data_IF_348794206917
#
_entry.id   IF_348794206917
#
_cell.length_a   1.000
_cell.length_b   1.000
_cell.length_c   1.000
_cell.angle_alpha   90.00
_cell.angle_beta   90.00
_cell.angle_gamma   90.00
#
_symmetry.space_group_name_H-M   'P 1'
#
loop_
_entity.id
_entity.type
_entity.pdbx_description
1 polymer ?
#
# COMPACT_ATOMS: atom_id res chain seq x y z
N UNK A 1 -0.65 4.16 -7.57
CA UNK A 1 -2.14 4.58 -7.41
C UNK A 1 -2.64 5.34 -6.08
N UNK A 2 -2.09 5.09 -4.87
CA UNK A 2 -2.21 6.00 -3.57
C UNK A 2 -1.76 7.18 -3.66
N UNK A 3 0.07 7.80 -4.00
CA UNK A 3 0.69 8.51 -3.80
C UNK A 3 -0.03 9.50 -5.07
N UNK A 4 -0.72 8.85 -6.96
CA UNK A 4 -1.12 9.54 -7.10
C UNK A 4 -2.66 10.41 -6.77
N UNK A 5 -3.06 9.56 -6.28
CA UNK A 5 -4.22 10.21 -5.52
C UNK A 5 -4.07 11.02 -4.19
N UNK A 6 -3.20 11.29 -3.36
CA UNK A 6 -2.94 12.02 -2.62
C UNK A 6 -2.45 13.33 -3.15
N UNK A 7 -1.53 12.80 -4.13
CA UNK A 7 -1.04 14.32 -5.06
C UNK A 7 -2.15 14.86 -5.52
N UNK A 8 -3.11 14.29 -6.11
CA UNK A 8 -4.41 15.11 -6.46
C UNK A 8 -5.04 15.92 -5.83
N UNK A 9 -5.46 15.01 -3.87
CA UNK A 9 -6.09 15.43 -3.28
C UNK A 9 -5.48 17.17 -2.43
N UNK A 10 -4.00 17.36 -2.51
CA UNK A 10 -3.38 18.32 -1.93
C UNK A 10 -2.78 18.91 -3.37
N UNK A 11 -2.92 18.58 -4.14
CA UNK A 11 -2.80 19.80 -5.65
C UNK A 11 -2.94 20.98 -5.08
N UNK A 12 -2.26 22.08 -5.07
CA UNK A 12 -2.72 23.58 -4.51
C UNK A 12 -2.24 24.02 -3.33
N UNK A 13 -2.22 23.02 -2.27
CA UNK A 13 -2.32 22.92 -0.86
C UNK A 13 -0.84 22.83 -0.40
N UNK A 14 -0.31 23.92 -0.09
CA UNK A 14 1.01 24.00 0.80
C UNK A 14 1.46 23.38 1.63
N UNK A 15 2.66 23.15 2.23
CA UNK A 15 3.00 22.62 3.23
C UNK A 15 2.52 23.10 4.65
N UNK A 16 2.02 24.47 4.50
CA UNK A 16 1.31 24.93 5.80
C UNK A 16 -0.13 24.60 5.98
N UNK A 17 -0.41 23.99 5.07
CA UNK A 17 -2.17 23.42 4.98
C UNK A 17 -2.11 21.93 5.69
N UNK A 18 -0.80 21.45 5.68
CA UNK A 18 -0.85 20.51 6.43
C UNK A 18 -0.44 20.54 7.54
N UNK A 19 0.09 21.26 8.25
CA UNK A 19 0.21 21.45 9.50
C UNK A 19 -0.64 22.00 10.18
N UNK A 20 -1.75 22.72 9.73
CA UNK A 20 -3.50 23.06 9.88
C UNK A 20 -4.26 21.80 10.64
N UNK A 21 -3.71 20.62 10.01
CA UNK A 21 -4.36 19.34 10.06
C UNK A 21 -3.43 18.74 11.16
N UNK A 22 -2.51 19.20 11.60
CA UNK A 22 -1.64 18.16 12.95
C UNK A 22 -1.07 16.91 12.06
N UNK A 23 -0.70 16.88 10.40
CA UNK A 23 -0.49 15.92 9.72
C UNK A 23 1.15 15.76 8.90
N UNK A 24 1.50 17.50 9.06
CA UNK A 24 2.77 17.81 8.57
C UNK A 24 3.56 17.00 8.66
N UNK A 25 3.99 16.51 9.53
CA UNK A 25 4.91 15.23 9.81
C UNK A 25 4.82 14.01 9.50
N UNK A 26 4.10 13.60 8.64
CA UNK A 26 3.48 12.59 8.25
C UNK A 26 4.23 12.77 6.50
N UNK A 27 4.34 14.31 5.97
CA UNK A 27 3.72 14.06 4.42
C UNK A 27 5.65 14.54 3.94
N UNK A 28 6.62 14.58 2.82
CA UNK A 28 7.11 15.53 2.55
C UNK A 28 6.54 16.04 1.17
N UNK A 29 6.66 16.84 0.85
CA UNK A 29 6.09 17.79 -0.71
C UNK A 29 7.24 17.58 -1.53
N UNK A 30 7.22 16.72 -2.48
CA UNK A 30 7.30 16.69 -3.49
C UNK A 30 7.16 17.48 -5.06
N UNK A 31 5.96 18.77 -4.81
CA UNK A 31 5.34 19.43 -5.13
C UNK A 31 4.86 18.87 -6.69
N UNK A 32 4.93 18.63 -8.14
CA UNK A 32 4.24 17.90 -8.77
C UNK A 32 4.60 16.49 -9.01
N UNK A 33 5.96 15.88 -8.15
CA UNK A 33 6.62 14.98 -8.62
C UNK A 33 5.73 13.43 -7.46
N UNK A 34 5.66 12.42 -8.17
CA UNK A 34 4.84 11.24 -7.20
C UNK A 34 6.15 10.20 -6.99
N UNK A 35 6.65 9.69 -5.75
CA UNK A 35 7.86 9.48 -5.64
C UNK A 35 7.86 8.26 -5.06
N UNK A 36 7.88 7.34 -4.54
CA UNK A 36 7.75 5.61 -3.88
C UNK A 36 8.63 6.42 -3.21
N UNK A 37 7.80 6.28 -2.00
CA UNK A 37 8.27 6.32 -0.81
C UNK A 37 7.04 6.63 0.26
N UNK A 38 7.63 6.37 1.36
CA UNK A 38 6.18 6.25 2.91
C UNK A 38 5.76 7.88 3.00
N UNK A 39 4.72 7.78 3.62
CA UNK A 39 4.04 8.96 4.64
C UNK A 39 4.64 9.83 5.05
N UNK A 40 6.20 9.09 5.87
CA UNK A 40 7.13 10.03 6.46
C UNK A 40 8.14 10.62 5.66
N UNK A 41 7.94 10.17 4.01
CA UNK A 41 9.11 10.49 3.57
C UNK A 41 10.10 9.21 3.28
N UNK A 42 10.78 8.29 3.20
CA UNK A 42 11.41 7.51 3.58
C UNK A 42 11.28 6.66 2.31
N UNK A 43 12.39 6.95 1.31
CA UNK A 43 12.15 6.23 0.07
C UNK A 43 12.54 5.13 0.03
N UNK A 44 12.11 4.18 -1.25
CA UNK A 44 11.89 3.06 -1.01
C UNK A 44 13.57 2.61 -1.35
N UNK A 45 13.98 1.99 -0.72
CA UNK A 45 15.70 1.06 -0.21
C UNK A 45 15.25 -0.17 -0.90
N UNK A 46 16.07 -1.37 -1.26
CA UNK A 46 16.00 -2.61 -1.68
C UNK A 46 16.76 -3.01 -0.08
N UNK A 47 17.56 -2.05 0.34
CA UNK A 47 18.04 -2.76 1.97
C UNK A 47 16.97 -3.00 2.95
N UNK A 48 15.55 -2.53 2.28
CA UNK A 48 14.72 -3.24 3.17
C UNK A 48 13.88 -4.62 3.04
N UNK A 49 13.94 -4.81 2.29
CA UNK A 49 13.67 -6.53 1.18
C UNK A 49 13.97 -7.27 2.33
N UNK A 50 13.49 -8.21 2.79
CA UNK A 50 13.47 -9.06 3.84
C UNK A 50 13.24 -10.62 3.69
N UNK A 51 13.25 -10.62 1.80
CA UNK A 51 13.69 -12.40 1.22
C UNK A 51 14.86 -12.88 2.27
N UNK A 52 14.32 -14.53 2.60
CA UNK A 52 15.16 -15.42 3.00
C UNK A 52 15.37 -16.68 1.97
N UNK A 53 15.51 -16.58 0.59
CA UNK A 53 15.72 -16.92 -0.77
C UNK A 53 14.79 -18.24 -0.27
N UNK A 54 13.77 -18.30 0.65
CA UNK A 54 13.10 -19.46 1.11
C UNK A 54 11.54 -19.40 -0.01
N UNK A 55 11.52 -20.45 -1.07
CA UNK A 55 9.92 -19.56 -1.50
C UNK A 55 8.75 -19.73 -0.12
N UNK A 56 8.51 -20.90 0.35
CA UNK A 56 7.62 -21.18 1.02
C UNK A 56 7.42 -19.93 2.64
N UNK A 57 8.40 -19.53 3.01
CA UNK A 57 8.45 -18.46 3.66
C UNK A 57 8.18 -16.85 2.86
N UNK A 58 8.87 -16.74 1.99
CA UNK A 58 8.25 -15.54 1.53
C UNK A 58 7.05 -15.54 0.69
N UNK A 59 6.56 -16.79 0.34
CA UNK A 59 5.18 -16.50 -0.26
C UNK A 59 4.29 -16.36 0.69
N UNK A 60 4.55 -16.96 2.17
CA UNK A 60 3.42 -17.20 3.15
C UNK A 60 3.78 -15.58 3.19
N UNK A 61 4.95 -14.80 4.07
CA UNK A 61 4.99 -13.09 3.85
C UNK A 61 4.20 -12.40 3.11
N UNK A 62 4.34 -12.83 1.98
CA UNK A 62 3.69 -11.90 1.00
C UNK A 62 1.69 -11.59 0.97
N UNK A 63 1.38 -13.10 0.89
CA UNK A 63 -0.03 -13.23 1.78
C UNK A 63 -0.24 -12.98 2.89
N UNK A 64 0.33 -13.06 3.97
CA UNK A 64 -0.01 -12.05 5.05
C UNK A 64 -0.15 -10.15 4.58
N UNK A 65 1.07 -10.12 4.17
CA UNK A 65 0.93 -8.66 3.46
C UNK A 65 -0.23 -8.52 2.92
N UNK A 66 -0.68 -9.07 1.66
CA UNK A 66 -1.83 -8.86 0.96
C UNK A 66 -3.35 -8.51 1.60
N UNK A 67 -3.68 -9.23 3.50
CA UNK A 67 -4.32 -9.61 4.03
C UNK A 67 -4.56 -8.33 5.32
N UNK A 68 -3.15 -7.48 5.22
CA UNK A 68 -2.77 -6.68 6.39
C UNK A 68 -3.38 -5.26 5.18
N UNK A 69 -3.03 -5.25 4.00
CA UNK A 69 -3.57 -4.20 2.57
C UNK A 69 -5.04 -4.30 2.99
N UNK A 70 -5.57 -5.30 2.42
CA UNK A 70 -7.21 -5.53 2.29
C UNK A 70 -7.40 -5.03 3.52
N UNK A 71 -7.09 -5.20 4.76
CA UNK A 71 -7.69 -4.84 6.29
C UNK A 71 -7.72 -3.18 6.27
N UNK A 72 -6.27 -2.48 6.08
CA UNK A 72 -6.20 -1.04 5.71
C UNK A 72 -7.25 -0.57 4.85
N UNK A 73 -7.49 -1.43 3.88
CA UNK A 73 -8.66 -0.83 2.74
C UNK A 73 -10.02 -0.34 3.64
N UNK A 74 -10.32 -1.80 4.47
CA UNK A 74 -11.41 -1.68 5.07
C UNK A 74 -11.79 -0.53 5.98
N UNK A 75 -10.29 -0.34 6.59
CA UNK A 75 -10.30 0.69 7.29
C UNK A 75 -10.52 2.26 7.19
N UNK A 76 -9.96 2.05 5.92
CA UNK A 76 -10.03 3.39 5.59
C UNK A 76 -11.18 3.82 4.93
N UNK A 77 -11.92 2.88 3.87
CA UNK A 77 -13.57 2.91 3.57
C UNK A 77 -14.25 3.29 4.67
N UNK A 78 -14.19 2.91 6.49
CA UNK A 78 -14.84 3.01 7.27
C UNK A 78 -14.91 4.55 7.82
N UNK A 79 -13.56 5.32 7.36
CA UNK A 79 -13.05 6.83 7.78
C UNK A 79 -13.40 7.69 6.62
N UNK A 80 -13.80 7.51 5.81
CA UNK A 80 -13.77 8.19 4.04
C UNK A 80 -15.49 7.73 4.07
N UNK A 81 -15.93 9.18 3.58
CA UNK A 81 -17.39 9.49 2.89
C UNK A 81 -16.92 9.92 1.76
N UNK A 82 -16.14 10.22 1.25
CA UNK A 82 -15.52 10.79 -0.21
C UNK A 82 -15.71 9.70 -1.08
N UNK A 83 -16.77 9.79 -2.48
CA UNK A 83 -17.22 8.85 -3.03
C UNK A 83 -15.78 8.39 -4.13
N UNK A 84 -15.00 9.99 -4.37
CA UNK A 84 -13.88 9.54 -5.34
C UNK A 84 -12.91 8.95 -5.14
N UNK A 85 -12.56 8.94 -3.46
CA UNK A 85 -11.64 8.17 -2.72
C UNK A 85 -12.16 6.60 -2.41
N UNK A 86 -13.48 6.42 -2.32
CA UNK A 86 -13.88 5.71 -2.09
C UNK A 86 -13.78 4.33 -2.85
N UNK A 87 -14.28 4.62 -4.02
CA UNK A 87 -14.35 3.83 -5.51
C UNK A 87 -12.66 3.67 -5.82
N UNK A 88 -11.73 4.50 -5.63
CA UNK A 88 -10.41 4.19 -5.82
C UNK A 88 -10.13 2.86 -4.27
N UNK A 89 -10.27 2.92 -3.68
CA UNK A 89 -10.00 2.03 -2.60
C UNK A 89 -10.66 1.02 -2.09
N UNK A 90 -11.90 0.91 -3.18
CA UNK A 90 -12.73 -0.53 -3.39
C UNK A 90 -11.82 -1.16 -4.27
N UNK A 91 -11.33 -0.32 -5.37
CA UNK A 91 -11.00 -1.36 -6.58
C UNK A 91 -9.45 -1.59 -6.16
N UNK A 92 -8.45 -1.15 -5.21
CA UNK A 92 -7.63 -1.82 -4.65
C UNK A 92 -7.81 -2.55 -3.68
N UNK A 93 -7.96 -2.98 -2.53
CA UNK A 93 -9.02 -3.96 -2.07
C UNK A 93 -9.32 -5.19 -2.82
N UNK A 94 -10.14 -5.06 -4.02
CA UNK A 94 -10.58 -6.01 -4.51
C UNK A 94 -9.17 -6.87 -5.30
N UNK A 95 -8.16 -5.75 -5.58
CA UNK A 95 -6.85 -6.20 -6.16
C UNK A 95 -5.81 -7.15 -4.89
N UNK A 96 -5.96 -6.72 -3.35
CA UNK A 96 -5.70 -7.71 -2.57
C UNK A 96 -6.43 -9.14 -2.70
N UNK A 97 -7.34 -9.28 -2.84
CA UNK A 97 -7.92 -10.32 -2.90
C UNK A 97 -8.00 -11.25 -3.93
N UNK A 98 -7.40 -10.38 -5.03
CA UNK A 98 -6.83 -11.94 -6.60
C UNK A 98 -5.60 -11.99 -6.14
N UNK A 99 -4.74 -10.94 -5.57
CA UNK A 99 -3.24 -11.16 -4.59
C UNK A 99 -3.08 -12.19 -4.02
N UNK A 100 -3.87 -12.51 -3.30
CA UNK A 100 -4.07 -13.45 -1.95
C UNK A 100 -4.09 -14.53 -2.48
N UNK A 101 -4.92 -14.84 -3.16
CA UNK A 101 -5.30 -15.96 -4.30
C UNK A 101 -4.60 -16.63 -5.23
N UNK A 102 -3.46 -15.48 -5.85
CA UNK A 102 -2.99 -16.19 -6.56
C UNK A 102 -1.52 -16.78 -6.06
N UNK A 103 -0.97 -15.73 -4.60
CA UNK A 103 -0.19 -16.23 -4.26
C UNK A 103 -0.29 -17.95 -3.73
N UNK A 104 -1.91 -17.40 -3.02
CA UNK A 104 -2.00 -19.26 -2.70
C UNK A 104 -2.19 -20.30 -3.42
N UNK A 105 -2.43 -20.17 -5.00
CA UNK A 105 -2.06 -20.94 -5.65
C UNK A 105 -0.39 -21.32 -5.58
N UNK A 106 0.21 -20.41 -5.86
CA UNK A 106 1.78 -20.70 -6.13
C UNK A 106 2.13 -21.43 -4.71
N UNK A 107 1.76 -21.37 -3.82
CA UNK A 107 2.29 -21.75 -2.56
C UNK A 107 2.07 -23.25 -2.63
N UNK A 108 0.59 -23.73 -2.75
CA UNK A 108 0.24 -25.28 -3.45
C UNK A 108 1.20 -25.78 -4.55
N UNK A 109 1.38 -24.99 -5.43
CA UNK A 109 2.46 -25.95 -6.58
C UNK A 109 3.70 -25.72 -6.02
N UNK A 110 4.72 -24.93 -5.16
CA UNK A 110 5.50 -24.62 -4.34
C UNK A 110 5.43 -26.36 -3.49
N UNK A 111 4.81 -26.41 -2.72
CA UNK A 111 4.46 -27.42 -1.29
C UNK A 111 4.50 -28.93 -2.08
N UNK A 112 3.94 -28.54 -3.27
CA UNK A 112 3.53 -30.26 -4.39
C UNK A 112 5.14 -30.07 -4.82
N UNK A 113 5.90 -29.74 -5.33
CA UNK A 113 7.26 -29.90 -6.02
C UNK A 113 8.41 -30.06 -4.50
N UNK A 114 8.10 -29.40 -3.42
CA UNK A 114 8.82 -30.23 -2.21
C UNK A 114 8.29 -31.52 -1.91
N UNK A 115 9.15 -32.62 -2.37
CA UNK A 115 9.08 -34.05 -1.69
C UNK A 115 10.59 -33.96 -1.87
#
# INVERSE_FOLDING_TARGET
MIGSIVTQLTKGEGARSFDRYGVGDYYVDHANGVYPSSAAGVPWSAATIQSKADPIADIMEDMAAEQKARATYDNILRMSDDPDVNNVIKFLREREVVHFQRFGELLNILQSKIK
#
